data_IF_479868804874
#
_entry.id   IF_479868804874
#
_cell.length_a   1.000
_cell.length_b   1.000
_cell.length_c   1.000
_cell.angle_alpha   90.00
_cell.angle_beta   90.00
_cell.angle_gamma   90.00
#
_symmetry.space_group_name_H-M   'P 1'
#
loop_
_entity.id
_entity.type
_entity.pdbx_description
1 polymer ?
#
# COMPACT_ATOMS: atom_id res chain seq x y z
N UNK A 1 4.20 -7.90 -5.34
CA UNK A 1 3.46 -7.78 -3.68
C UNK A 1 2.48 -8.35 -3.41
N UNK A 2 1.20 -7.74 -4.29
CA UNK A 2 -0.10 -8.13 -4.78
C UNK A 2 -0.05 -9.80 -5.66
N UNK A 3 1.17 -10.47 -5.29
CA UNK A 3 1.13 -12.22 -6.04
C UNK A 3 0.96 -12.92 -5.02
N UNK A 4 1.35 -12.77 -3.90
CA UNK A 4 1.45 -13.36 -2.64
C UNK A 4 0.98 -13.36 -2.01
N UNK A 5 0.29 -12.47 -1.22
CA UNK A 5 -0.49 -11.94 -0.27
C UNK A 5 -1.92 -10.86 -0.82
N UNK A 6 -2.90 -11.23 -0.48
CA UNK A 6 -3.90 -10.12 -0.57
C UNK A 6 -3.75 -9.03 0.69
N UNK A 7 -4.21 -8.14 -0.07
CA UNK A 7 -3.91 -7.08 0.97
C UNK A 7 -4.87 -6.68 2.23
N UNK A 8 -5.87 -7.35 2.28
CA UNK A 8 -7.11 -7.80 2.74
C UNK A 8 -6.84 -8.72 4.37
N UNK A 9 -5.51 -9.54 4.16
CA UNK A 9 -4.67 -10.62 4.75
C UNK A 9 -3.62 -9.70 5.75
N UNK A 10 -3.17 -8.63 4.99
CA UNK A 10 -1.87 -8.06 5.84
C UNK A 10 -2.49 -7.63 6.89
N UNK A 11 -3.69 -6.41 6.87
CA UNK A 11 -4.46 -6.20 8.13
C UNK A 11 -4.69 -6.94 8.88
N UNK A 12 -5.11 -7.81 8.80
CA UNK A 12 -5.33 -9.29 9.68
C UNK A 12 -4.76 -9.44 10.26
N UNK A 13 -3.27 -9.57 9.72
CA UNK A 13 -2.06 -10.22 10.38
C UNK A 13 -1.44 -8.63 10.87
N UNK A 14 -1.51 -7.68 10.87
CA UNK A 14 -1.02 -6.58 11.38
C UNK A 14 -1.91 -6.28 12.33
N UNK A 15 -2.88 -6.36 12.97
CA UNK A 15 -4.12 -6.16 13.76
C UNK A 15 -3.73 -7.25 15.01
N UNK A 16 -3.71 -8.62 14.47
CA UNK A 16 -3.38 -9.77 15.17
C UNK A 16 -1.87 -9.73 15.80
N UNK A 17 -0.81 -9.12 15.34
CA UNK A 17 0.23 -9.06 16.19
C UNK A 17 0.48 -7.44 17.07
N UNK A 18 -0.62 -6.99 17.29
CA UNK A 18 -0.75 -5.63 18.34
C UNK A 18 -0.83 -4.55 17.48
N UNK A 19 -0.86 -4.17 16.25
CA UNK A 19 -1.45 -3.10 15.67
C UNK A 19 -2.59 -2.33 15.73
N UNK A 20 -2.23 -1.13 16.07
CA UNK A 20 -4.20 -0.28 16.68
C UNK A 20 -4.54 -0.79 15.07
N UNK A 21 -6.03 -1.39 14.80
CA UNK A 21 -6.76 -1.43 13.58
C UNK A 21 -6.85 0.17 12.83
N UNK A 22 -6.77 1.19 13.16
CA UNK A 22 -6.73 2.28 12.52
C UNK A 22 -5.84 2.59 11.81
N UNK A 23 -4.76 2.66 12.57
CA UNK A 23 -2.62 2.51 11.48
C UNK A 23 -2.85 0.90 10.45
N UNK A 24 -3.17 -0.18 10.70
CA UNK A 24 -3.07 -1.19 10.12
C UNK A 24 -3.91 -0.64 8.64
N UNK A 25 -4.98 -0.29 8.56
CA UNK A 25 -5.78 0.24 8.00
C UNK A 25 -5.13 1.17 6.59
N UNK A 26 -4.53 2.30 7.29
CA UNK A 26 -4.25 3.28 6.58
C UNK A 26 -2.92 3.00 6.34
N UNK A 27 -1.70 1.85 6.67
CA UNK A 27 -0.73 1.23 5.73
C UNK A 27 -1.61 0.52 4.87
N UNK A 28 -2.74 -0.62 4.44
CA UNK A 28 -2.68 -1.32 4.05
C UNK A 28 -3.90 -0.32 3.03
N UNK A 29 -4.53 0.12 3.16
CA UNK A 29 -4.97 1.39 2.09
C UNK A 29 -4.19 1.98 1.12
N UNK A 30 -3.03 2.49 1.70
CA UNK A 30 -2.32 3.29 1.08
C UNK A 30 -1.31 2.28 -0.22
N UNK A 31 -1.52 0.94 0.37
CA UNK A 31 -0.66 0.56 -0.83
C UNK A 31 -1.54 0.00 -1.84
N UNK A 32 -2.79 -0.50 -1.25
CA UNK A 32 -4.21 -0.11 -2.57
C UNK A 32 -4.21 0.80 -3.37
N UNK A 33 -4.33 2.22 -2.96
CA UNK A 33 -4.32 3.67 -3.66
C UNK A 33 -3.33 3.89 -4.52
N UNK A 34 -2.39 3.27 -4.62
CA UNK A 34 -1.50 3.43 -5.37
C UNK A 34 -1.44 2.69 -6.87
N UNK A 35 -1.70 1.42 -6.92
CA UNK A 35 -2.44 1.28 -8.57
C UNK A 35 -3.59 1.84 -9.17
N UNK A 36 -4.39 1.66 -7.80
CA UNK A 36 -5.62 2.97 -8.28
C UNK A 36 -5.77 4.08 -9.02
N UNK A 37 -4.34 5.01 -8.21
CA UNK A 37 -4.57 6.05 -8.88
C UNK A 37 -3.52 6.32 -10.15
N UNK A 38 -2.93 5.37 -10.32
CA UNK A 38 -2.50 4.90 -11.62
C UNK A 38 -2.74 4.60 -12.79
N UNK A 39 -4.03 4.26 -12.40
CA UNK A 39 -4.94 3.71 -13.53
C UNK A 39 -6.06 5.11 -14.02
N UNK A 40 -6.05 5.96 -12.85
CA UNK A 40 -7.03 7.01 -12.92
C UNK A 40 -6.31 8.35 -13.30
N UNK A 41 -5.56 8.44 -12.98
CA UNK A 41 -3.99 9.51 -14.01
C UNK A 41 -4.10 9.25 -15.52
N UNK A 42 -3.63 7.92 -15.43
CA UNK A 42 -3.33 7.12 -17.36
C UNK A 42 -5.18 7.53 -17.64
N UNK A 43 -6.09 7.18 -17.02
CA UNK A 43 -7.44 7.61 -17.76
C UNK A 43 -7.88 8.94 -18.26
N UNK A 44 -7.49 9.78 -16.73
CA UNK A 44 -7.29 10.96 -16.65
C UNK A 44 -6.04 12.09 -17.87
N UNK A 45 -4.74 11.36 -18.14
CA UNK A 45 -3.90 11.82 -19.40
C UNK A 45 -4.65 11.26 -21.05
N UNK A 46 -5.51 10.33 -20.79
CA UNK A 46 -6.14 10.06 -21.96
C UNK A 46 -7.22 10.69 -22.56
N UNK A 47 -8.16 11.45 -21.13
CA UNK A 47 -8.78 12.22 -21.47
C UNK A 47 -7.98 13.69 -22.05
N UNK A 48 -7.53 14.01 -21.46
CA UNK A 48 -6.57 15.12 -21.69
C UNK A 48 -6.32 15.05 -23.38
N UNK A 49 -5.47 14.26 -23.25
CA UNK A 49 -4.92 13.85 -24.63
C UNK A 49 -6.32 14.34 -26.03
N UNK A 50 -7.17 13.73 -25.80
CA UNK A 50 -8.53 13.74 -26.59
C UNK A 50 -9.16 15.53 -26.54
N UNK A 51 -8.66 16.18 -25.62
CA UNK A 51 -8.58 17.82 -26.00
C UNK A 51 -7.69 18.28 -26.26
N UNK A 52 -6.49 17.75 -26.61
CA UNK A 52 -5.26 18.56 -27.40
C UNK A 52 -4.09 19.16 -26.78
N UNK A 53 -4.01 17.72 -25.38
CA UNK A 53 -2.93 17.94 -24.50
C UNK A 53 -1.87 16.90 -24.57
N UNK A 54 -0.39 17.43 -25.56
CA UNK A 54 0.51 16.88 -26.21
C UNK A 54 0.99 16.23 -25.01
N UNK A 55 1.37 14.93 -24.70
CA UNK A 55 2.18 14.38 -24.13
C UNK A 55 3.41 14.21 -24.38
N UNK A 56 3.64 14.21 -25.29
CA UNK A 56 5.04 13.88 -26.30
C UNK A 56 5.83 15.06 -26.38
N UNK A 57 7.03 15.14 -26.11
CA UNK A 57 8.07 16.44 -26.42
C UNK A 57 8.71 16.37 -25.00
N UNK A 58 9.39 18.05 -24.82
CA UNK A 58 10.63 18.17 -24.08
C UNK A 58 10.03 18.04 -22.63
N UNK A 59 10.91 17.54 -21.91
CA UNK A 59 10.92 17.85 -20.28
C UNK A 59 10.07 19.02 -19.79
N UNK A 60 10.03 20.13 -20.34
CA UNK A 60 9.19 21.41 -19.65
C UNK A 60 7.54 21.18 -20.21
N UNK A 61 7.26 20.13 -21.41
CA UNK A 61 6.39 19.81 -22.01
C UNK A 61 5.20 18.91 -21.70
N UNK A 62 6.36 18.12 -20.54
CA UNK A 62 6.10 16.59 -20.25
C UNK A 62 5.24 17.18 -18.61
N UNK A 63 6.33 17.90 -17.91
CA UNK A 63 6.06 18.47 -16.92
C UNK A 63 4.66 19.81 -17.06
N UNK A 64 4.43 20.50 -18.13
CA UNK A 64 3.22 21.58 -18.12
C UNK A 64 2.32 20.40 -17.73
N UNK A 65 2.27 18.78 -18.38
CA UNK A 65 1.25 18.21 -18.77
C UNK A 65 0.65 17.61 -17.79
N UNK A 66 1.60 17.66 -16.54
CA UNK A 66 1.30 17.17 -15.08
C UNK A 66 -0.05 18.40 -14.68
N UNK A 67 -0.33 19.62 -14.66
CA UNK A 67 -1.04 20.76 -14.18
C UNK A 67 -2.24 20.46 -14.09
N UNK A 68 -2.81 19.74 -15.34
CA UNK A 68 -4.14 19.82 -15.58
C UNK A 68 -4.92 18.14 -15.17
N UNK A 69 -3.44 17.27 -14.55
CA UNK A 69 -3.80 15.76 -13.99
C UNK A 69 -4.25 16.24 -12.47
N UNK A 70 -3.60 17.58 -11.61
CA UNK A 70 -3.52 17.31 -9.98
C UNK A 70 -4.70 17.50 -9.89
N UNK A 71 -5.94 18.53 -10.51
CA UNK A 71 -7.01 18.67 -9.70
C UNK A 71 -8.11 18.00 -10.08
N UNK A 72 -8.21 16.99 -11.13
CA UNK A 72 -9.19 15.87 -11.24
C UNK A 72 -8.28 15.25 -9.81
N UNK A 73 -7.46 14.34 -9.73
CA UNK A 73 -6.46 13.15 -9.09
C UNK A 73 -6.85 13.70 -7.69
N UNK A 74 -6.62 14.98 -7.20
CA UNK A 74 -7.09 15.29 -5.66
C UNK A 74 -8.67 15.34 -5.34
N UNK A 75 -9.49 16.34 -6.52
CA UNK A 75 -10.64 15.81 -5.98
C UNK A 75 -11.06 14.58 -5.59
N UNK A 76 -10.98 13.49 -6.95
CA UNK A 76 -11.11 12.08 -7.06
C UNK A 76 -10.62 11.63 -5.30
N UNK A 77 -9.52 12.05 -5.03
CA UNK A 77 -9.04 11.37 -3.33
C UNK A 77 -9.89 11.82 -2.60
N UNK A 78 -10.20 12.98 -2.93
CA UNK A 78 -10.52 13.79 -1.65
C UNK A 78 -12.40 12.78 -1.31
N UNK A 79 -13.45 12.43 -2.59
CA UNK A 79 -14.44 11.73 -2.64
C UNK A 79 -14.18 10.76 -2.03
N UNK A 80 -13.15 9.44 -2.98
CA UNK A 80 -13.00 8.41 -2.28
C UNK A 80 -12.39 8.42 -0.33
N UNK A 81 -11.87 9.30 -0.13
CA UNK A 81 -11.69 9.20 1.31
C UNK A 81 -12.82 9.57 2.35
N UNK A 82 -13.65 10.46 1.59
CA UNK A 82 -15.33 10.83 2.25
C UNK A 82 -15.77 9.64 1.67
N UNK A 83 -15.86 8.45 0.83
CA UNK A 83 -16.59 7.70 0.75
C UNK A 83 -16.28 6.58 1.74
N UNK A 84 -15.02 6.60 1.76
CA UNK A 84 -14.38 5.36 2.68
C UNK A 84 -15.25 5.59 3.69
N UNK A 85 -14.78 7.12 4.74
CA UNK A 85 -14.73 7.22 5.89
C UNK A 85 -16.24 6.81 6.15
N UNK A 86 -17.48 7.46 5.88
CA UNK A 86 -18.53 7.33 5.76
C UNK A 86 -18.95 5.61 6.26
N UNK A 87 -18.88 4.58 4.98
CA UNK A 87 -18.74 3.24 5.10
C UNK A 87 -18.01 2.60 6.66
N UNK A 88 -16.90 3.57 6.81
CA UNK A 88 -16.24 2.70 7.84
C UNK A 88 -17.19 2.99 8.77
N UNK A 89 -17.85 4.67 9.50
CA UNK A 89 -18.23 4.93 10.36
C UNK A 89 -19.88 4.36 10.41
N UNK A 90 -20.21 4.32 9.16
CA UNK A 90 -21.82 2.89 9.10
C UNK A 90 -21.48 1.76 10.22
N UNK A 91 -20.45 1.26 10.23
CA UNK A 91 -19.84 -0.26 10.61
C UNK A 91 -19.11 -0.02 12.14
N UNK A 92 -19.40 1.23 12.61
CA UNK A 92 -18.62 1.72 13.65
C UNK A 92 -17.51 1.21 14.12
N UNK A 93 -16.36 1.77 12.76
CA UNK A 93 -14.96 1.30 12.90
C UNK A 93 -14.13 1.88 13.98
N UNK A 94 -14.33 3.05 14.24
CA UNK A 94 -14.26 3.88 14.93
C UNK A 94 -14.40 4.06 16.35
N UNK A 95 -15.58 3.07 16.74
CA UNK A 95 -15.81 2.80 17.98
C UNK A 95 -14.43 2.13 18.88
N UNK A 96 -14.84 2.87 20.62
CA UNK A 96 -13.72 2.52 21.07
C UNK A 96 -14.07 0.80 21.91
N UNK A 97 -14.65 0.33 21.15
CA UNK A 97 -14.58 -1.49 21.16
C UNK A 97 -13.56 -2.34 20.95
N UNK A 98 -13.01 -3.42 21.81
CA UNK A 98 -12.57 -4.64 21.57
C UNK A 98 -12.76 -5.03 20.02
N UNK A 99 -12.32 -4.59 19.04
CA UNK A 99 -12.50 -5.77 17.60
C UNK A 99 -12.02 -6.48 17.52
N UNK A 100 -12.64 -7.78 17.26
CA UNK A 100 -12.94 -9.52 16.59
C UNK A 100 -12.31 -9.65 15.26
N UNK A 101 -11.78 -10.51 15.08
CA UNK A 101 -11.32 -10.56 13.80
C UNK A 101 -11.67 -12.27 13.14
N UNK A 102 -12.25 -12.32 12.61
CA UNK A 102 -13.16 -13.46 11.76
C UNK A 102 -11.95 -14.35 11.38
N UNK A 103 -10.72 -13.87 10.78
CA UNK A 103 -10.03 -14.96 10.20
C UNK A 103 -8.64 -14.84 11.00
N UNK A 104 -8.33 -16.03 11.65
CA UNK A 104 -7.24 -15.89 12.15
C UNK A 104 -6.11 -17.10 11.57
N UNK A 105 -4.87 -15.85 11.52
CA UNK A 105 -3.91 -16.27 10.69
C UNK A 105 -3.28 -17.59 11.38
N UNK A 106 -3.01 -18.82 10.74
CA UNK A 106 -2.01 -19.93 11.27
C UNK A 106 -1.02 -19.73 10.78
N UNK A 107 -0.31 -19.97 12.52
CA UNK A 107 1.21 -20.06 12.51
C UNK A 107 1.98 -21.35 12.76
N UNK A 108 1.83 -22.43 11.49
CA UNK A 108 2.47 -23.39 11.97
C UNK A 108 3.78 -23.36 12.23
N UNK A 109 4.19 -24.37 12.85
CA UNK A 109 5.52 -24.53 14.03
C UNK A 109 6.95 -24.56 12.33
N UNK A 110 6.57 -25.37 11.37
CA UNK A 110 7.23 -25.21 10.24
C UNK A 110 7.98 -23.59 10.00
N UNK A 111 6.65 -22.96 10.05
CA UNK A 111 6.94 -21.45 9.50
C UNK A 111 7.89 -20.76 10.41
N UNK A 112 7.58 -20.68 11.57
CA UNK A 112 8.23 -20.38 12.60
C UNK A 112 9.93 -20.97 12.60
N UNK A 113 10.05 -21.77 12.58
CA UNK A 113 11.83 -22.67 12.36
C UNK A 113 12.33 -21.96 11.29
N UNK A 114 11.17 -22.22 10.26
CA UNK A 114 12.04 -21.58 8.85
C UNK A 114 12.50 -19.70 8.90
N UNK A 115 11.36 -19.24 9.62
CA UNK A 115 12.05 -17.94 9.86
C UNK A 115 13.04 -17.73 10.72
N UNK A 116 13.77 -18.77 11.95
CA UNK A 116 14.88 -18.08 12.48
C UNK A 116 15.68 -18.69 11.47
N UNK A 117 15.81 -19.27 10.64
CA UNK A 117 16.58 -20.31 9.85
C UNK A 117 17.26 -18.85 9.17
N UNK A 118 16.01 -18.12 8.46
CA UNK A 118 16.93 -17.19 7.49
C UNK A 118 17.30 -16.32 8.02
N UNK A 119 16.44 -16.27 9.28
CA UNK A 119 17.09 -14.80 9.91
C UNK A 119 18.64 -14.78 10.33
N UNK A 120 19.18 -16.19 11.36
CA UNK A 120 20.20 -16.26 10.95
C UNK A 120 21.14 -16.63 10.36
N UNK A 121 20.72 -16.77 8.86
CA UNK A 121 21.52 -17.44 7.41
C UNK A 121 22.10 -15.68 7.17
N UNK A 122 21.07 -14.85 7.01
CA UNK A 122 20.71 -13.66 7.21
C UNK A 122 22.26 -12.82 7.52
N UNK A 123 22.24 -12.71 8.72
CA UNK A 123 23.23 -12.05 10.15
C UNK A 123 24.78 -12.96 9.68
N UNK A 124 24.91 -14.39 9.33
CA UNK A 124 25.79 -15.20 8.99
C UNK A 124 26.32 -14.49 7.48
N UNK A 125 25.65 -14.45 6.62
CA UNK A 125 25.94 -13.82 5.28
C UNK A 125 26.25 -12.61 5.39
N UNK A 126 25.57 -11.40 6.15
CA UNK A 126 26.75 -10.25 6.36
C UNK A 126 27.78 -9.85 7.42
N UNK A 127 27.64 -11.19 8.29
CA UNK A 127 28.74 -10.87 8.86
C UNK A 127 30.23 -11.55 8.46
N UNK A 128 30.19 -12.39 7.35
CA UNK A 128 30.97 -13.10 6.59
C UNK A 128 31.44 -11.93 5.51
N UNK A 129 30.41 -11.26 5.02
CA UNK A 129 30.79 -10.20 3.96
C UNK A 129 31.33 -8.86 4.59
N UNK A 130 31.16 -8.67 5.79
CA UNK A 130 31.87 -8.17 7.06
C UNK A 130 33.50 -8.30 6.89
N UNK A 131 33.57 -9.81 7.43
CA UNK A 131 34.74 -10.20 7.14
C UNK A 131 36.05 -10.16 6.28
N UNK A 132 35.23 -10.29 4.95
CA UNK A 132 35.93 -10.45 3.77
C UNK A 132 36.65 -8.91 3.04
N UNK A 133 35.61 -7.78 3.62
CA UNK A 133 35.30 -6.27 3.26
C UNK A 133 37.05 -5.76 4.54
N UNK A 134 37.12 -6.55 5.83
CA UNK A 134 38.11 -5.84 6.55
C UNK A 134 39.51 -6.88 6.39
N UNK A 135 39.31 -7.57 5.39
CA UNK A 135 40.34 -8.23 4.93
C UNK A 135 40.85 -7.71 3.54
#
# INVERSE_FOLDING_TARGET
>A
TMLTTHPGILMSGLVQKGMPPTLAYVIVTTLQIVPQMRERANLIVDAQRSRGLETQGSLLRRARALFPLIGPLVLGALLDVEERTLALESRAFSAPTPKTSLFELPDPAYERVLRWLILVGIVALIGLRLAEALR
#
